data_IF_466502731961
#
_entry.id   IF_466502731961
#
_cell.length_a   1.000
_cell.length_b   1.000
_cell.length_c   1.000
_cell.angle_alpha   90.00
_cell.angle_beta   90.00
_cell.angle_gamma   90.00
#
_symmetry.space_group_name_H-M   'P 1'
#
loop_
_entity.id
_entity.type
_entity.pdbx_description
1 polymer ?
#
# COMPACT_ATOMS: atom_id res chain seq x y z
N UNK A 1 4.23 10.76 0.26
CA UNK A 1 5.20 9.85 0.56
C UNK A 1 6.39 10.34 0.92
N UNK A 2 7.54 11.14 0.55
CA UNK A 2 8.39 11.92 0.44
C UNK A 2 8.83 12.69 1.68
N UNK A 3 7.88 12.98 2.32
CA UNK A 3 7.15 13.62 3.27
C UNK A 3 6.69 13.46 4.39
N UNK A 4 6.38 11.63 4.63
CA UNK A 4 5.47 10.99 5.49
C UNK A 4 6.48 10.06 6.09
N UNK A 5 7.74 9.74 5.50
CA UNK A 5 8.35 8.23 5.67
C UNK A 5 9.50 8.83 6.40
N UNK A 6 10.29 9.77 7.50
CA UNK A 6 11.44 10.36 8.22
C UNK A 6 12.62 10.61 7.00
N UNK A 7 12.12 10.99 5.55
CA UNK A 7 12.59 11.61 4.62
C UNK A 7 12.77 13.15 5.09
N UNK A 8 11.96 13.62 5.47
CA UNK A 8 11.83 15.01 5.69
C UNK A 8 13.43 15.94 5.74
N UNK A 9 14.30 15.42 6.74
CA UNK A 9 15.53 15.94 7.09
C UNK A 9 16.12 15.87 5.88
N UNK A 10 16.48 15.15 4.96
CA UNK A 10 17.75 14.71 3.88
C UNK A 10 16.53 15.85 2.72
N UNK A 11 14.89 15.44 2.47
CA UNK A 11 14.31 16.41 1.94
C UNK A 11 14.89 18.29 2.02
N UNK A 12 14.69 18.46 3.08
CA UNK A 12 15.45 19.71 3.75
C UNK A 12 16.55 20.01 3.06
N UNK A 13 17.42 19.29 2.91
CA UNK A 13 18.64 19.19 3.20
C UNK A 13 19.41 19.57 1.88
N UNK A 14 18.52 18.87 0.76
CA UNK A 14 18.56 18.70 -0.31
C UNK A 14 17.84 20.16 -1.05
N UNK A 15 16.92 20.59 -0.63
CA UNK A 15 16.11 22.15 -0.83
C UNK A 15 17.17 23.36 -0.26
N UNK A 16 17.48 22.77 0.86
CA UNK A 16 18.67 24.15 1.17
C UNK A 16 20.08 24.25 0.20
N UNK A 17 19.89 23.33 -0.81
CA UNK A 17 21.24 23.23 -1.95
C UNK A 17 20.34 24.04 -3.43
N UNK A 18 18.97 24.04 -3.65
CA UNK A 18 18.71 24.79 -4.59
C UNK A 18 18.51 26.64 -4.14
N UNK A 19 18.59 26.71 -5.84
CA UNK A 19 17.95 28.54 -5.73
C UNK A 19 17.31 28.91 -4.50
N UNK A 20 17.25 30.19 -4.28
CA UNK A 20 15.62 30.09 -3.82
C UNK A 20 14.32 29.90 -4.28
N UNK A 21 13.47 29.97 -3.65
CA UNK A 21 12.08 29.79 -3.77
C UNK A 21 11.50 30.46 -5.37
N UNK A 22 11.85 31.70 -5.14
CA UNK A 22 11.05 33.10 -6.15
C UNK A 22 12.00 32.64 -7.50
N UNK A 23 13.45 32.50 -7.44
CA UNK A 23 13.87 31.56 -8.37
C UNK A 23 14.01 30.26 -9.12
N UNK A 24 13.08 29.54 -8.91
CA UNK A 24 13.22 28.02 -9.14
C UNK A 24 11.42 27.92 -9.38
N UNK A 25 11.33 26.85 -10.18
CA UNK A 25 9.96 26.16 -10.37
C UNK A 25 9.69 25.29 -9.45
N UNK A 26 8.76 25.07 -8.24
CA UNK A 26 8.32 23.61 -7.31
C UNK A 26 6.95 23.27 -7.97
N UNK A 27 7.01 21.84 -8.29
CA UNK A 27 5.93 21.77 -8.17
C UNK A 27 5.66 20.38 -7.10
N UNK A 28 4.74 20.20 -6.43
CA UNK A 28 4.42 19.11 -5.85
C UNK A 28 3.09 18.04 -5.92
N UNK A 29 3.18 17.19 -5.92
CA UNK A 29 2.38 16.51 -6.35
C UNK A 29 1.97 15.12 -5.31
N UNK A 30 0.83 15.30 -5.41
CA UNK A 30 0.41 14.43 -3.83
C UNK A 30 -1.18 13.64 -4.01
N UNK A 31 -1.38 12.93 -4.00
CA UNK A 31 -2.74 12.15 -3.87
C UNK A 31 -3.64 12.64 -2.47
N UNK A 32 -2.99 13.04 -1.74
CA UNK A 32 -3.70 13.44 -0.50
C UNK A 32 -2.95 15.14 0.36
N UNK A 33 -3.63 15.94 0.47
CA UNK A 33 -3.26 17.26 0.21
C UNK A 33 -3.37 17.64 2.19
N UNK A 34 -3.10 16.82 2.94
CA UNK A 34 -3.02 17.20 4.84
C UNK A 34 -2.32 18.20 4.56
N UNK A 35 -2.46 18.97 6.12
CA UNK A 35 -2.20 19.92 6.57
C UNK A 35 -0.71 20.16 6.66
N UNK A 36 -0.40 19.27 7.42
CA UNK A 36 1.06 18.98 7.71
C UNK A 36 2.02 19.18 6.13
N UNK A 37 1.52 19.00 5.00
CA UNK A 37 2.44 18.55 3.55
C UNK A 37 2.02 20.17 3.05
N UNK A 38 1.16 21.38 3.14
CA UNK A 38 0.44 22.04 2.67
C UNK A 38 1.60 23.20 3.75
N UNK A 39 1.70 22.73 4.76
CA UNK A 39 2.81 23.53 5.37
C UNK A 39 3.93 23.91 4.89
N UNK A 40 4.35 22.43 4.83
CA UNK A 40 5.42 22.17 4.48
C UNK A 40 5.98 22.76 2.52
N UNK A 41 5.06 22.53 1.80
CA UNK A 41 4.49 22.92 1.01
C UNK A 41 4.94 24.53 0.50
N UNK A 42 4.21 25.34 1.59
CA UNK A 42 4.53 27.02 1.91
C UNK A 42 5.57 27.58 1.89
N UNK A 43 6.37 26.24 2.64
CA UNK A 43 7.90 26.55 3.24
C UNK A 43 9.06 26.82 1.62
N UNK A 44 8.57 25.81 1.04
CA UNK A 44 9.45 25.87 -0.05
C UNK A 44 8.62 25.84 -1.57
N UNK A 45 7.87 26.41 -1.70
CA UNK A 45 7.24 26.88 -2.87
C UNK A 45 7.20 28.59 -2.89
N UNK A 46 6.67 29.20 -4.15
CA UNK A 46 6.76 30.79 -4.36
C UNK A 46 5.48 30.72 -3.07
N UNK A 47 4.99 32.22 -2.53
CA UNK A 47 3.80 32.64 -1.80
C UNK A 47 3.00 32.49 -2.55
N UNK A 48 2.80 32.64 -4.05
CA UNK A 48 1.67 32.37 -4.38
C UNK A 48 1.69 30.85 -5.37
N UNK A 49 1.04 29.73 -5.27
CA UNK A 49 1.37 28.61 -5.34
C UNK A 49 0.01 28.30 -6.24
N UNK A 50 0.15 27.96 -7.51
CA UNK A 50 -1.43 27.58 -7.99
C UNK A 50 -1.75 25.88 -7.76
N UNK A 51 -2.68 25.87 -6.68
CA UNK A 51 -3.37 24.37 -6.64
C UNK A 51 -4.17 23.74 -7.63
N UNK A 52 -4.07 22.83 -7.78
CA UNK A 52 -4.61 22.18 -9.03
C UNK A 52 -5.15 21.07 -8.04
N UNK A 53 -6.39 20.96 -8.09
CA UNK A 53 -7.20 19.67 -7.28
C UNK A 53 -8.07 19.18 -8.18
N UNK A 54 -8.32 18.09 -8.47
CA UNK A 54 -8.75 16.77 -8.75
C UNK A 54 -9.62 16.32 -8.03
N UNK A 55 -10.60 16.28 -7.55
CA UNK A 55 -11.50 15.64 -6.28
C UNK A 55 -12.15 13.92 -7.19
N UNK A 56 -11.65 13.12 -7.24
CA UNK A 56 -12.36 12.08 -7.17
C UNK A 56 -13.79 12.11 -7.21
N UNK A 57 -14.46 11.42 -8.12
CA UNK A 57 -15.83 11.30 -8.16
C UNK A 57 -16.20 9.74 -6.98
N UNK A 58 -15.77 9.56 -6.47
CA UNK A 58 -15.02 8.02 -5.53
C UNK A 58 -14.33 8.22 -4.95
N UNK A 59 -13.79 8.24 -3.66
CA UNK A 59 -12.94 7.61 -2.87
C UNK A 59 -12.00 6.51 -3.32
N UNK A 60 -12.89 5.34 -3.74
CA UNK A 60 -12.30 4.42 -3.97
C UNK A 60 -12.71 4.00 -5.50
N UNK A 61 -11.28 3.71 -6.50
CA UNK A 61 -11.15 3.53 -7.70
C UNK A 61 -12.72 2.71 -8.10
N UNK A 62 -13.44 3.04 -9.36
CA UNK A 62 -14.42 1.85 -10.04
C UNK A 62 -13.57 0.44 -10.40
N UNK A 63 -14.71 -0.57 -9.98
CA UNK A 63 -14.03 -1.69 -10.30
C UNK A 63 -13.47 -2.73 -8.95
N UNK A 64 -13.60 -2.09 -8.06
CA UNK A 64 -12.89 -2.66 -6.71
C UNK A 64 -14.25 -3.66 -6.13
N UNK A 65 -14.26 -4.81 -5.37
CA UNK A 65 -15.19 -5.44 -5.07
C UNK A 65 -14.83 -5.75 -3.51
N UNK A 66 -15.37 -4.54 -2.45
CA UNK A 66 -14.77 -4.79 -1.11
C UNK A 66 -15.71 -5.97 -0.36
N UNK A 67 -14.71 -6.57 0.66
CA UNK A 67 -15.77 -7.68 1.37
C UNK A 67 -15.08 -7.54 2.65
N UNK A 68 -15.39 -7.63 3.54
CA UNK A 68 -15.25 -7.28 5.01
C UNK A 68 -15.66 -8.64 5.52
N UNK A 69 -14.60 -9.68 5.77
CA UNK A 69 -15.14 -10.51 6.76
C UNK A 69 -14.80 -10.33 8.52
N UNK A 70 -15.80 -10.47 9.46
CA UNK A 70 -15.43 -10.96 11.10
C UNK A 70 -15.13 -11.57 11.51
N UNK A 71 -14.09 -12.04 12.03
CA UNK A 71 -13.23 -12.78 12.04
C UNK A 71 -12.85 -12.98 13.52
N UNK A 72 -12.26 -13.53 14.32
CA UNK A 72 -11.48 -13.52 15.12
C UNK A 72 -9.76 -13.66 14.98
N UNK A 73 -9.29 -13.11 15.97
CA UNK A 73 -7.65 -13.70 15.92
C UNK A 73 -7.18 -14.92 14.67
N UNK A 74 -7.35 -16.10 15.53
CA UNK A 74 -7.69 -17.19 15.68
C UNK A 74 -8.24 -18.02 14.00
N UNK A 75 -8.82 -16.86 13.46
CA UNK A 75 -9.71 -17.43 12.26
C UNK A 75 -9.46 -17.13 11.18
N UNK A 76 -8.39 -15.64 11.29
CA UNK A 76 -7.61 -15.16 10.19
C UNK A 76 -7.22 -16.08 9.06
N UNK A 77 -6.25 -17.09 9.89
CA UNK A 77 -5.26 -17.86 8.67
C UNK A 77 -6.20 -18.81 8.28
N UNK A 78 -7.50 -19.47 8.75
CA UNK A 78 -8.19 -20.59 7.97
C UNK A 78 -8.57 -20.24 7.19
N UNK A 79 -9.47 -18.48 7.35
CA UNK A 79 -10.17 -18.01 5.97
C UNK A 79 -9.35 -17.35 5.08
N UNK A 80 -8.01 -17.27 5.17
CA UNK A 80 -7.28 -16.73 4.32
C UNK A 80 -6.77 -17.70 3.41
N UNK A 81 -6.38 -18.95 4.11
CA UNK A 81 -6.77 -20.00 3.35
C UNK A 81 -7.52 -20.74 2.53
N UNK A 82 -8.63 -20.77 2.94
CA UNK A 82 -9.99 -21.00 2.22
C UNK A 82 -10.28 -19.90 1.21
N UNK A 83 -9.62 -18.78 1.40
CA UNK A 83 -10.02 -17.76 0.44
C UNK A 83 -8.80 -18.00 -0.97
N UNK A 84 -7.88 -18.01 -0.74
CA UNK A 84 -6.68 -18.25 -1.59
C UNK A 84 -6.89 -19.93 -2.42
N UNK A 85 -8.01 -20.53 -1.51
CA UNK A 85 -8.00 -22.13 -2.42
C UNK A 85 -9.19 -21.96 -3.31
N UNK A 86 -10.25 -21.32 -3.22
CA UNK A 86 -11.47 -21.11 -3.55
C UNK A 86 -11.81 -19.87 -4.60
N UNK A 87 -10.86 -19.10 -4.41
CA UNK A 87 -11.14 -17.90 -5.07
C UNK A 87 -10.26 -17.48 -6.40
N UNK A 88 -10.53 -17.46 -7.61
CA UNK A 88 -9.56 -17.21 -8.44
C UNK A 88 -8.42 -16.40 -8.19
N UNK A 89 -7.87 -16.53 -7.39
CA UNK A 89 -7.03 -15.38 -6.60
C UNK A 89 -5.31 -16.05 -7.56
N UNK A 90 -4.84 -14.76 -8.46
CA UNK A 90 -4.21 -15.15 -9.56
C UNK A 90 -2.54 -14.60 -9.07
N UNK A 91 -2.96 -13.24 -9.01
CA UNK A 91 -2.24 -12.22 -8.05
C UNK A 91 -2.45 -11.34 -6.89
N UNK A 92 -2.43 -12.08 -5.15
CA UNK A 92 -2.28 -11.73 -4.29
C UNK A 92 -1.36 -10.66 -3.74
N UNK A 93 -1.71 -9.69 -3.49
CA UNK A 93 -1.05 -8.90 -2.25
C UNK A 93 -1.89 -8.85 -1.07
N UNK A 94 -0.63 -9.22 0.09
CA UNK A 94 -1.89 -9.08 1.49
C UNK A 94 -0.42 -8.50 2.77
N UNK A 95 -2.06 -7.24 3.21
CA UNK A 95 -0.86 -6.21 4.13
C UNK A 95 -0.73 -6.79 5.63
N UNK A 96 0.33 -6.44 6.00
CA UNK A 96 0.06 -6.73 7.25
C UNK A 96 0.90 -4.95 7.76
N UNK A 97 0.31 -4.94 9.15
CA UNK A 97 0.96 -3.92 9.97
C UNK A 97 2.30 -3.55 10.31
N UNK A 98 2.86 -4.96 10.99
CA UNK A 98 4.54 -4.65 11.00
C UNK A 98 4.95 -5.80 10.56
N UNK A 99 6.14 -5.38 10.41
CA UNK A 99 7.55 -6.33 10.11
C UNK A 99 7.60 -8.04 10.15
N UNK A 100 7.35 -8.12 11.56
CA UNK A 100 7.77 -9.48 12.13
C UNK A 100 6.46 -10.09 11.79
N UNK A 101 5.28 -9.70 11.65
CA UNK A 101 4.00 -10.39 11.12
C UNK A 101 4.12 -10.70 9.61
N UNK A 102 4.49 -9.72 9.02
CA UNK A 102 5.23 -10.12 7.38
C UNK A 102 5.77 -11.29 7.41
N UNK A 103 6.79 -11.48 8.36
CA UNK A 103 7.31 -12.70 7.81
C UNK A 103 7.31 -13.87 9.03
N UNK A 104 6.19 -13.94 9.83
CA UNK A 104 5.57 -14.87 10.50
C UNK A 104 4.48 -15.48 9.32
N UNK A 105 3.59 -14.41 8.88
CA UNK A 105 2.60 -14.69 7.90
C UNK A 105 3.24 -15.26 6.89
N UNK A 106 4.35 -14.91 6.01
CA UNK A 106 5.02 -16.01 4.68
C UNK A 106 5.67 -16.52 5.27
N UNK A 107 5.69 -17.57 6.28
CA UNK A 107 6.50 -18.78 6.90
C UNK A 107 5.36 -19.57 7.14
N UNK A 108 4.10 -19.13 7.77
CA UNK A 108 2.86 -19.66 7.70
C UNK A 108 2.30 -20.49 6.63
N UNK A 109 2.00 -19.41 5.37
CA UNK A 109 1.79 -19.91 4.05
C UNK A 109 2.78 -20.63 3.89
N UNK A 110 3.99 -20.19 3.49
CA UNK A 110 4.32 -21.65 2.64
C UNK A 110 5.09 -22.76 3.38
N UNK A 111 4.52 -23.02 4.79
CA UNK A 111 4.57 -24.25 5.16
C UNK A 111 3.21 -25.08 4.79
N UNK A 112 2.22 -24.17 4.64
CA UNK A 112 1.09 -24.43 3.69
C UNK A 112 1.21 -24.73 2.27
N UNK A 113 2.00 -24.71 1.55
CA UNK A 113 2.58 -25.18 0.42
C UNK A 113 2.00 -23.75 -0.33
N UNK A 114 2.07 -22.57 -0.32
CA UNK A 114 1.63 -21.57 -0.78
C UNK A 114 2.55 -20.91 -1.40
N UNK A 115 3.15 -20.65 -2.93
CA UNK A 115 4.13 -19.97 -3.44
C UNK A 115 3.95 -18.86 -3.19
N UNK A 116 4.70 -17.89 -1.89
CA UNK A 116 4.80 -16.91 -1.21
C UNK A 116 6.38 -15.88 -1.56
N UNK A 117 6.38 -14.88 -0.98
CA UNK A 117 7.68 -14.25 -0.49
C UNK A 117 6.82 -12.95 0.07
N UNK A 118 7.91 -12.23 0.51
CA UNK A 118 7.80 -10.91 1.22
C UNK A 118 8.40 -9.51 1.11
N UNK A 119 7.63 -8.49 1.57
CA UNK A 119 8.24 -7.23 0.70
C UNK A 119 8.22 -6.64 1.81
N UNK A 120 9.20 -6.29 2.38
CA UNK A 120 9.88 -5.25 3.82
C UNK A 120 10.74 -4.05 3.59
N UNK A 121 10.75 -2.91 4.30
CA UNK A 121 11.56 -1.69 3.56
C UNK A 121 13.07 -2.08 3.92
N UNK A 122 13.24 -3.13 4.06
CA UNK A 122 15.51 -3.72 4.09
C UNK A 122 15.68 -4.69 3.50
N UNK A 123 14.22 -4.88 2.18
CA UNK A 123 14.62 -6.13 1.22
C UNK A 123 15.83 -4.77 0.13
N UNK A 124 16.68 -5.47 0.37
CA UNK A 124 17.92 -4.85 -1.11
C UNK A 124 17.20 -4.81 -2.07
N UNK A 125 17.36 -3.63 -3.26
CA UNK A 125 16.66 -3.15 -4.51
C UNK A 125 16.91 -4.26 -5.94
N UNK A 126 17.49 -5.03 -5.68
CA UNK A 126 17.97 -6.30 -6.77
C UNK A 126 17.01 -7.01 -6.64
N UNK A 127 17.13 -7.79 -4.98
CA UNK A 127 15.77 -8.44 -4.63
C UNK A 127 14.61 -8.13 -4.59
N UNK A 128 14.06 -6.97 -4.51
CA UNK A 128 12.50 -6.38 -4.92
C UNK A 128 12.53 -6.67 -6.15
N UNK A 129 13.19 -6.25 -6.91
CA UNK A 129 13.12 -6.60 -8.23
C UNK A 129 13.04 -7.72 -9.05
N UNK A 130 13.54 -8.31 -8.67
CA UNK A 130 13.45 -9.92 -8.85
C UNK A 130 12.23 -10.54 -8.40
N UNK A 131 11.98 -10.51 -6.86
CA UNK A 131 10.78 -10.71 -6.40
C UNK A 131 9.00 -9.65 -7.34
N UNK A 132 9.49 -8.73 -7.68
CA UNK A 132 8.28 -7.72 -8.62
C UNK A 132 8.06 -8.85 -9.75
N UNK A 133 9.51 -9.30 -10.45
CA UNK A 133 9.24 -9.99 -11.63
C UNK A 133 8.58 -11.62 -11.46
N UNK A 134 8.88 -12.25 -10.61
CA UNK A 134 8.90 -13.46 -10.24
C UNK A 134 6.96 -13.02 -9.97
N UNK A 135 6.81 -12.17 -9.12
CA UNK A 135 5.47 -11.85 -9.20
C UNK A 135 4.39 -11.88 -10.66
N UNK A 136 4.88 -10.74 -10.90
CA UNK A 136 4.50 -10.79 -12.58
C UNK A 136 4.35 -11.53 -13.33
N UNK A 137 5.12 -12.87 -13.16
CA UNK A 137 5.45 -14.27 -14.57
C UNK A 137 4.46 -14.99 -13.69
N UNK A 138 3.85 -14.79 -12.40
CA UNK A 138 2.50 -16.09 -11.84
C UNK A 138 4.04 -16.98 -10.95
N UNK A 139 5.32 -16.87 -10.98
CA UNK A 139 5.94 -18.00 -10.39
C UNK A 139 5.91 -17.94 -8.77
N UNK A 140 5.50 -16.58 -8.43
CA UNK A 140 5.52 -16.56 -6.98
C UNK A 140 3.73 -15.75 -7.08
N UNK A 141 2.69 -16.61 -6.28
CA UNK A 141 1.37 -16.08 -6.52
C UNK A 141 1.20 -14.91 -5.03
N UNK A 142 1.77 -14.83 -4.17
CA UNK A 142 0.97 -14.08 -3.45
C UNK A 142 2.25 -12.95 -2.73
N UNK A 143 2.26 -12.02 -2.35
CA UNK A 143 3.01 -11.44 -1.96
C UNK A 143 2.65 -10.86 -0.83
N UNK A 144 3.68 -10.94 0.46
CA UNK A 144 2.52 -10.50 2.01
C UNK A 144 3.63 -9.19 1.82
N UNK A 145 3.12 -7.80 2.71
CA UNK A 145 3.81 -6.70 2.79
C UNK A 145 3.25 -5.97 3.47
N UNK A 146 4.41 -5.02 4.22
CA UNK A 146 3.77 -3.38 4.90
C UNK A 146 3.55 -2.61 4.24
N UNK A 147 2.68 -1.44 4.28
CA UNK A 147 2.27 0.08 3.48
C UNK A 147 3.75 0.34 3.37
N UNK A 148 4.83 0.17 3.92
CA UNK A 148 6.24 1.14 3.48
C UNK A 148 6.60 0.27 2.26
N UNK A 149 6.66 -0.90 2.07
CA UNK A 149 7.31 -1.70 1.23
C UNK A 149 5.79 -2.29 0.04
N UNK A 150 4.65 -2.18 -0.02
CA UNK A 150 3.78 -2.17 -0.13
C UNK A 150 3.32 -1.13 -1.42
N UNK A 151 3.90 0.38 -1.24
CA UNK A 151 3.88 1.47 -1.73
C UNK A 151 4.58 1.87 -2.69
N UNK A 152 4.28 1.79 -3.99
CA UNK A 152 4.97 1.65 -5.01
C UNK A 152 5.50 0.51 -6.14
N UNK A 153 4.62 -0.71 -5.26
CA UNK A 153 3.86 -2.15 -6.13
C UNK A 153 3.48 -1.05 -7.45
N UNK A 154 4.39 -1.75 -8.60
CA UNK A 154 3.52 -1.21 -9.66
C UNK A 154 3.65 -2.36 -10.60
N UNK A 155 2.28 -3.42 -10.59
CA UNK A 155 2.11 -4.53 -10.94
C UNK A 155 0.27 -4.30 -11.26
N UNK A 156 -0.50 -4.54 -12.69
CA UNK A 156 -1.13 -3.65 -12.99
C UNK A 156 -2.42 -5.09 -12.91
N UNK A 157 -2.01 -6.59 -12.81
CA UNK A 157 -2.74 -7.21 -12.90
C UNK A 157 -2.94 -7.75 -11.71
N UNK A 158 -2.47 -7.12 -10.38
CA UNK A 158 -2.94 -7.50 -8.75
C UNK A 158 -4.81 -8.10 -8.88
N UNK A 159 -5.20 -9.67 -8.78
CA UNK A 159 -6.55 -9.57 -8.37
C UNK A 159 -7.10 -9.40 -7.38
N UNK A 160 -6.68 -9.88 -6.09
CA UNK A 160 -6.67 -9.66 -4.86
C UNK A 160 -5.95 -8.95 -3.56
N UNK A 161 -6.25 -7.78 -3.22
CA UNK A 161 -5.79 -6.98 -2.02
C UNK A 161 -6.19 -7.93 -0.69
N UNK A 162 -5.60 -8.02 0.14
CA UNK A 162 -6.47 -8.61 1.32
C UNK A 162 -5.16 -8.11 2.52
N UNK A 163 -6.32 -6.94 3.50
CA UNK A 163 -5.94 -6.68 4.67
C UNK A 163 -6.35 -8.00 5.77
N UNK A 164 -5.34 -8.22 5.31
CA UNK A 164 -4.91 -9.05 6.91
C UNK A 164 -5.03 -8.54 8.54
N UNK A 165 -4.01 -7.36 8.45
CA UNK A 165 -4.79 -6.52 9.48
C UNK A 165 -5.37 -5.25 9.07
N UNK A 166 -6.23 -4.48 9.04
CA UNK A 166 -6.78 -3.50 9.31
C UNK A 166 -5.38 -2.29 9.25
N UNK A 167 -5.63 -1.34 8.47
CA UNK A 167 -4.68 -0.39 8.16
C UNK A 167 -4.91 0.87 9.53
N UNK A 168 -4.33 1.52 10.19
CA UNK A 168 -4.93 2.41 11.48
C UNK A 168 -5.47 4.01 11.20
N UNK A 169 -4.98 4.08 9.69
CA UNK A 169 -5.73 5.41 8.54
C UNK A 169 -6.63 4.97 7.66
N UNK A 170 -7.57 5.81 7.78
CA UNK A 170 -8.48 5.41 6.43
C UNK A 170 -7.59 5.45 4.93
N UNK A 171 -6.33 6.76 5.07
CA UNK A 171 -5.68 6.81 3.72
C UNK A 171 -5.10 5.49 3.00
N UNK A 172 -4.86 4.94 4.08
CA UNK A 172 -3.73 3.42 3.59
C UNK A 172 -4.94 2.60 3.75
N UNK A 173 -6.07 2.88 3.84
CA UNK A 173 -7.12 1.42 3.51
C UNK A 173 -6.90 2.01 2.08
N UNK A 174 -7.72 2.80 1.59
CA UNK A 174 -7.80 3.43 0.03
C UNK A 174 -6.13 3.14 -0.69
N UNK A 175 -4.74 3.24 -0.12
CA UNK A 175 -3.44 3.37 -0.37
C UNK A 175 -4.19 1.45 -0.88
N UNK A 176 -4.00 0.65 0.15
CA UNK A 176 -3.94 -0.47 -0.53
C UNK A 176 -5.02 -1.49 -0.94
N UNK A 177 -5.88 -0.97 -1.21
CA UNK A 177 -6.70 -1.20 -1.86
C UNK A 177 -7.14 -0.98 -3.17
N UNK A 178 -6.31 -0.08 -3.92
CA UNK A 178 -5.51 0.65 -4.86
C UNK A 178 -4.14 -0.13 -5.49
N UNK A 179 -3.94 -0.68 -4.72
CA UNK A 179 -3.13 -2.16 -5.70
C UNK A 179 -3.68 -2.83 -7.07
N UNK A 180 -5.07 -2.94 -6.84
CA UNK A 180 -6.03 -3.91 -7.56
C UNK A 180 -6.70 -3.06 -8.12
N UNK A 181 -7.59 -3.24 -9.35
CA UNK A 181 -8.42 -3.10 -10.39
C UNK A 181 -8.19 -1.69 -11.01
N UNK A 182 -6.69 -1.78 -11.55
CA UNK A 182 -5.73 -0.82 -12.38
C UNK A 182 -5.76 -1.28 -14.33
N UNK A 183 -5.78 -0.14 -14.33
CA UNK A 183 -6.17 -0.02 -16.01
C UNK A 183 -7.21 -0.25 -16.70
N UNK A 184 -8.45 -0.10 -16.09
CA UNK A 184 -9.40 -0.98 -16.40
C UNK A 184 -9.76 -2.26 -15.95
N UNK A 185 -9.21 -2.61 -15.18
CA UNK A 185 -9.34 -4.40 -14.68
C UNK A 185 -10.15 -3.91 -13.53
N UNK A 186 -10.98 -5.44 -13.31
CA UNK A 186 -11.74 -5.44 -11.81
C UNK A 186 -10.59 -6.28 -10.76
N UNK A 187 -11.07 -5.95 -9.64
CA UNK A 187 -10.75 -6.45 -8.52
C UNK A 187 -11.02 -6.57 -7.30
N UNK A 188 -10.65 -7.62 -6.27
CA UNK A 188 -11.14 -7.90 -4.61
C UNK A 188 -10.64 -7.36 -4.17
N UNK A 189 -11.26 -6.79 -2.95
CA UNK A 189 -10.21 -6.34 -1.66
C UNK A 189 -11.37 -6.91 -0.66
N UNK A 190 -10.09 -7.39 0.15
CA UNK A 190 -10.90 -8.38 1.65
C UNK A 190 -9.99 -7.83 2.94
N UNK A 191 -11.07 -7.35 3.70
CA UNK A 191 -10.45 -6.99 5.02
C UNK A 191 -10.88 -7.89 5.86
N UNK A 192 -10.14 -8.56 6.44
CA UNK A 192 -10.51 -9.01 8.16
C UNK A 192 -10.45 -8.53 9.82
N UNK A 193 -11.54 -7.95 9.66
CA UNK A 193 -12.37 -7.39 10.79
C UNK A 193 -12.44 -8.41 12.16
N UNK A 194 -10.93 -8.05 13.30
CA UNK A 194 -11.48 -8.84 14.37
C UNK A 194 -10.93 -7.80 15.33
N UNK A 195 -11.35 -8.50 16.51
CA UNK A 195 -11.22 -7.42 17.96
C UNK A 195 -9.98 -6.48 18.39
N UNK A 196 -9.07 -7.51 17.85
CA UNK A 196 -7.32 -6.22 17.78
C UNK A 196 -7.64 -5.01 16.92
N UNK A 197 -8.21 -5.02 15.87
CA UNK A 197 -9.04 -4.07 14.64
C UNK A 197 -9.85 -3.33 14.68
N UNK A 198 -11.02 -3.19 15.63
CA UNK A 198 -12.34 -3.00 16.21
C UNK A 198 -12.20 -1.66 16.22
N UNK A 199 -11.61 -0.84 16.47
CA UNK A 199 -11.19 0.78 16.33
C UNK A 199 -10.90 1.11 15.49
N UNK A 200 -10.76 0.55 14.05
CA UNK A 200 -10.79 1.39 12.89
C UNK A 200 -11.87 0.73 12.11
N UNK A 201 -12.86 0.57 12.35
CA UNK A 201 -13.63 0.19 11.54
C UNK A 201 -14.82 1.34 12.04
N UNK A 202 -15.21 2.40 10.81
CA UNK A 202 -16.08 3.49 11.04
C UNK A 202 -17.73 3.14 11.35
#
# INVERSE_FOLDING_TARGET
>A
RMLDMGFIPDVKRIIGRLPKAEDRQTMLFSATLSRDIMELASRWMRSDPIIVEVEPEHVVADGIEEVVYSVTSHEKLPVLLWTLAHEKCERVLIFRNRRRDVEQLRDQLTRCGIACDMLSGDVDQKKRLRLLEDFRSGAIRVIVATDVAGRGIHVDDITHVINYDLPYEAEDYVHRIGRTARAGHTGRAISFACEEGAFVIP
#
